data_IF_895311279216
#
_entry.id   IF_895311279216
#
_cell.length_a   1.000
_cell.length_b   1.000
_cell.length_c   1.000
_cell.angle_alpha   90.00
_cell.angle_beta   90.00
_cell.angle_gamma   90.00
#
_symmetry.space_group_name_H-M   'P 1'
#
loop_
_entity.id
_entity.type
_entity.pdbx_description
1 polymer ?
#
# COMPACT_ATOMS: atom_id res chain seq x y z
N UNK A 1 -30.29 34.86 15.20
CA UNK A 1 -30.54 34.11 13.79
C UNK A 1 -29.55 33.31 13.54
N UNK A 2 -28.83 32.31 14.10
CA UNK A 2 -27.82 31.53 13.39
C UNK A 2 -27.77 29.76 13.72
N UNK A 3 -28.29 29.30 12.30
CA UNK A 3 -28.33 28.12 12.29
C UNK A 3 -26.54 27.58 12.04
N UNK A 4 -25.95 27.19 13.01
CA UNK A 4 -25.16 26.29 13.05
C UNK A 4 -25.64 24.77 12.66
N UNK A 5 -25.49 24.51 10.96
CA UNK A 5 -25.37 23.42 10.67
C UNK A 5 -24.17 22.66 10.52
N UNK A 6 -24.73 21.99 11.75
CA UNK A 6 -23.08 20.76 12.21
C UNK A 6 -23.80 19.83 11.44
N UNK A 7 -22.73 19.69 10.17
CA UNK A 7 -22.80 18.68 8.79
C UNK A 7 -22.58 17.55 9.93
N UNK A 8 -23.23 16.68 10.63
CA UNK A 8 -22.65 15.57 10.89
C UNK A 8 -22.01 14.45 9.60
N UNK A 9 -20.93 14.34 9.63
CA UNK A 9 -19.86 13.60 8.89
C UNK A 9 -20.31 12.34 9.13
N UNK A 10 -21.26 11.59 8.10
CA UNK A 10 -21.67 10.27 8.16
C UNK A 10 -20.61 9.71 8.15
N UNK A 11 -19.96 8.95 9.64
CA UNK A 11 -18.91 7.93 9.92
C UNK A 11 -19.44 6.72 9.76
N UNK A 12 -18.54 5.90 8.41
CA UNK A 12 -19.29 4.90 8.00
C UNK A 12 -18.48 3.60 8.78
N UNK A 13 -17.77 4.15 9.45
CA UNK A 13 -16.78 3.10 10.49
C UNK A 13 -16.41 2.13 9.89
N UNK A 14 -15.15 2.48 8.68
CA UNK A 14 -14.63 1.90 7.80
C UNK A 14 -13.27 1.83 8.11
N UNK A 15 -12.85 2.68 9.08
CA UNK A 15 -11.83 3.26 9.55
C UNK A 15 -11.24 1.59 10.45
N UNK A 16 -12.65 1.64 11.66
CA UNK A 16 -11.96 0.47 12.20
C UNK A 16 -11.95 -1.15 11.59
N UNK A 17 -12.93 -0.94 10.99
CA UNK A 17 -13.45 -2.21 9.84
C UNK A 17 -12.01 -2.80 9.28
N UNK A 18 -11.19 -1.82 8.27
CA UNK A 18 -10.00 -2.01 7.94
C UNK A 18 -8.95 -2.38 9.18
N UNK A 19 -8.39 -1.74 10.16
CA UNK A 19 -7.61 -2.28 11.15
C UNK A 19 -8.07 -3.83 11.70
N UNK A 20 -9.25 -3.55 11.89
CA UNK A 20 -9.38 -5.45 11.66
C UNK A 20 -9.13 -6.33 10.83
N UNK A 21 -9.28 -5.81 9.64
CA UNK A 21 -8.86 -6.82 9.00
C UNK A 21 -7.79 -6.80 8.45
N UNK A 22 -6.87 -5.81 8.81
CA UNK A 22 -5.36 -6.01 9.05
C UNK A 22 -4.83 -6.68 9.86
N UNK A 23 -5.68 -6.43 11.09
CA UNK A 23 -5.01 -7.50 12.12
C UNK A 23 -5.34 -8.85 12.00
N UNK A 24 -6.68 -9.24 11.44
CA UNK A 24 -6.67 -11.03 10.66
C UNK A 24 -5.78 -11.19 9.74
N UNK A 25 -5.12 -10.67 8.75
CA UNK A 25 -4.21 -10.70 7.65
C UNK A 25 -2.70 -11.07 8.63
N UNK A 26 -2.44 -10.03 9.22
CA UNK A 26 -1.34 -10.12 10.11
C UNK A 26 -0.97 -11.75 11.05
N UNK A 27 -2.37 -12.26 12.01
CA UNK A 27 -2.23 -13.00 11.60
C UNK A 27 -1.94 -14.38 11.00
N UNK A 28 -3.05 -14.21 9.80
CA UNK A 28 -2.89 -14.93 8.69
C UNK A 28 -1.41 -15.43 8.29
N UNK A 29 -0.87 -13.95 8.22
CA UNK A 29 0.16 -13.83 7.99
C UNK A 29 1.29 -15.17 8.38
N UNK A 30 1.46 -14.51 10.01
CA UNK A 30 2.11 -15.74 10.88
C UNK A 30 1.92 -16.62 10.71
N UNK A 31 0.21 -17.44 10.78
CA UNK A 31 0.17 -18.22 10.95
C UNK A 31 0.33 -19.26 9.46
N UNK A 32 0.21 -18.88 8.52
CA UNK A 32 0.36 -19.89 6.99
C UNK A 32 1.27 -19.14 6.27
N UNK A 33 1.67 -17.97 6.39
CA UNK A 33 2.90 -17.00 5.31
C UNK A 33 2.08 -16.38 4.58
N UNK A 34 0.69 -16.32 4.56
CA UNK A 34 0.08 -15.61 3.30
C UNK A 34 -0.17 -14.07 3.70
N UNK A 35 0.55 -13.59 2.58
CA UNK A 35 0.43 -12.46 1.89
C UNK A 35 -1.44 -12.19 1.47
N UNK A 36 -1.79 -10.87 2.03
CA UNK A 36 -3.17 -10.30 1.87
C UNK A 36 -3.29 -8.69 1.21
N UNK A 37 -3.97 -8.73 0.38
CA UNK A 37 -3.96 -7.40 -0.37
C UNK A 37 -5.60 -6.54 -0.21
N UNK A 38 -5.46 -5.65 0.25
CA UNK A 38 -6.42 -4.52 1.07
C UNK A 38 -6.72 -3.80 -0.33
N UNK A 39 -7.85 -3.46 -0.82
CA UNK A 39 -7.93 -2.04 -1.67
C UNK A 39 -8.20 -1.31 -0.92
N UNK A 40 -7.89 -0.19 -0.53
CA UNK A 40 -8.90 0.84 -0.03
C UNK A 40 -9.61 2.11 -1.04
N UNK A 41 -9.50 1.69 -1.78
CA UNK A 41 -10.58 2.24 -2.93
C UNK A 41 -11.66 1.58 -3.72
N UNK A 42 -11.98 0.41 -3.16
CA UNK A 42 -12.96 -0.67 -3.51
C UNK A 42 -13.83 -0.31 -2.56
N UNK A 43 -13.26 0.74 -1.20
CA UNK A 43 -14.58 0.26 -0.03
C UNK A 43 -15.11 1.59 -0.14
N UNK A 44 -16.29 1.98 -0.26
CA UNK A 44 -17.10 3.15 -0.27
C UNK A 44 -16.84 3.78 1.01
N UNK A 45 -15.77 5.08 1.29
CA UNK A 45 -14.83 5.68 2.25
C UNK A 45 -16.31 7.07 2.41
N UNK A 46 -16.19 7.56 3.58
CA UNK A 46 -16.54 9.05 3.77
C UNK A 46 -15.27 9.76 3.91
N UNK A 47 -15.76 11.31 3.17
CA UNK A 47 -14.37 12.06 3.34
C UNK A 47 -13.81 12.38 4.24
N UNK A 48 -12.45 11.80 4.61
CA UNK A 48 -11.20 11.51 5.11
C UNK A 48 -11.39 10.62 6.18
N UNK A 49 -11.99 9.73 5.90
CA UNK A 49 -11.73 8.22 6.38
C UNK A 49 -10.52 7.54 5.86
N UNK A 50 -10.20 7.95 5.06
CA UNK A 50 -9.07 7.57 4.60
C UNK A 50 -7.57 7.55 4.94
N UNK A 51 -7.88 9.56 5.12
CA UNK A 51 -6.81 10.18 5.75
C UNK A 51 -6.62 9.52 7.58
N UNK A 52 -7.68 9.51 7.92
CA UNK A 52 -7.68 8.71 9.22
C UNK A 52 -7.07 7.44 9.64
N UNK A 53 -7.41 6.24 8.27
CA UNK A 53 -6.74 5.12 8.49
C UNK A 53 -5.42 5.30 8.49
N UNK A 54 -5.06 6.06 7.69
CA UNK A 54 -3.46 6.29 7.22
C UNK A 54 -2.63 7.05 8.55
N UNK A 55 -3.24 8.21 8.91
CA UNK A 55 -2.76 8.58 10.55
C UNK A 55 -2.79 7.45 11.54
N UNK A 56 -4.03 6.49 11.34
CA UNK A 56 -3.55 5.53 12.37
C UNK A 56 -2.48 4.45 11.97
N UNK A 57 -1.96 3.62 11.42
CA UNK A 57 -1.53 3.51 10.35
C UNK A 57 -0.16 4.08 10.77
N UNK A 58 0.04 5.28 10.72
CA UNK A 58 1.61 5.59 10.85
C UNK A 58 2.38 5.37 10.40
N UNK A 59 3.73 5.82 10.34
CA UNK A 59 4.83 5.48 9.65
C UNK A 59 5.52 4.93 9.66
N UNK A 60 6.25 3.71 8.94
CA UNK A 60 7.54 2.92 9.69
C UNK A 60 8.73 3.38 9.52
N UNK A 61 9.70 2.38 9.59
CA UNK A 61 10.65 2.73 8.82
C UNK A 61 11.55 2.79 7.56
N UNK A 62 10.76 2.01 6.84
CA UNK A 62 11.22 1.61 5.45
C UNK A 62 10.14 2.52 4.48
N UNK A 63 10.64 3.49 3.29
CA UNK A 63 9.62 3.88 2.55
C UNK A 63 10.88 3.52 0.87
N UNK A 64 9.95 3.05 0.13
CA UNK A 64 10.44 2.80 -1.18
C UNK A 64 9.63 3.82 -2.21
N UNK A 65 10.11 4.00 -3.70
CA UNK A 65 9.94 4.56 -4.56
C UNK A 65 10.47 3.59 -6.18
N UNK A 66 9.05 3.31 -6.62
CA UNK A 66 9.00 2.44 -8.10
C UNK A 66 8.53 3.62 -9.01
N UNK A 67 9.68 3.71 -10.01
CA UNK A 67 9.01 4.43 -11.13
C UNK A 67 9.22 3.37 -12.32
N UNK A 68 7.95 3.47 -12.94
CA UNK A 68 7.36 2.20 -13.65
C UNK A 68 5.94 2.62 -14.23
N UNK A 69 6.16 3.13 -15.25
CA UNK A 69 4.97 3.36 -15.96
C UNK A 69 4.05 4.07 -15.40
N UNK A 70 4.23 5.33 -14.56
CA UNK A 70 3.85 5.65 -13.02
C UNK A 70 4.78 5.80 -11.88
N UNK A 71 4.73 6.81 -11.20
CA UNK A 71 5.46 6.49 -9.70
C UNK A 71 4.46 5.63 -8.47
N UNK A 72 4.90 5.15 -7.56
CA UNK A 72 4.63 4.11 -6.89
C UNK A 72 5.12 4.56 -5.67
N UNK A 73 4.68 4.61 -4.50
CA UNK A 73 5.15 4.66 -3.52
C UNK A 73 4.78 3.46 -2.31
N UNK A 74 5.70 3.08 -2.01
CA UNK A 74 5.68 1.90 -1.26
C UNK A 74 6.20 1.93 0.61
N UNK A 75 5.45 2.34 1.57
CA UNK A 75 5.93 2.67 2.62
C UNK A 75 5.22 1.38 3.37
N UNK A 76 6.39 1.17 4.56
CA UNK A 76 6.42 0.45 5.83
C UNK A 76 5.50 1.31 6.85
N UNK A 77 4.21 0.69 7.41
CA UNK A 77 3.16 1.72 8.49
C UNK A 77 3.82 1.59 9.85
N UNK A 78 3.48 2.19 11.18
CA UNK A 78 4.01 1.51 12.27
C UNK A 78 3.70 0.25 13.18
N UNK A 79 3.25 -0.48 11.74
CA UNK A 79 2.99 -1.87 12.12
C UNK A 79 3.47 -2.91 11.35
N UNK A 80 5.16 -2.94 11.70
CA UNK A 80 5.89 -4.66 10.74
C UNK A 80 4.97 -5.52 9.87
N UNK A 81 5.12 -5.38 8.43
CA UNK A 81 4.24 -6.39 8.11
C UNK A 81 3.28 -5.90 7.18
N UNK A 82 2.59 -4.75 7.82
CA UNK A 82 1.96 -3.95 6.93
C UNK A 82 2.07 -2.64 6.37
N UNK A 83 2.01 -2.55 4.67
CA UNK A 83 2.47 -1.99 3.74
C UNK A 83 1.77 -0.83 3.15
N UNK A 84 1.87 0.38 3.14
CA UNK A 84 0.94 1.26 2.25
C UNK A 84 1.56 2.15 1.23
N UNK A 85 0.88 0.89 0.16
CA UNK A 85 1.39 0.95 -1.62
C UNK A 85 0.56 2.31 -2.24
N UNK A 86 0.60 2.60 -2.92
CA UNK A 86 -0.23 4.41 -3.79
C UNK A 86 0.73 4.02 -5.01
N UNK A 87 -0.33 3.86 -5.82
CA UNK A 87 -0.17 3.93 -7.47
C UNK A 87 -0.51 5.37 -7.82
N UNK A 88 0.53 5.97 -8.64
CA UNK A 88 -0.10 7.12 -9.21
C UNK A 88 0.22 7.46 -10.90
N UNK A 89 -0.54 7.94 -11.71
CA UNK A 89 -0.45 7.95 -13.40
C UNK A 89 0.89 8.58 -13.43
N UNK A 90 1.46 9.18 -14.73
CA UNK A 90 2.23 9.92 -15.46
C UNK A 90 1.63 11.36 -14.89
N UNK A 91 0.55 11.30 -14.40
CA UNK A 91 0.11 13.08 -14.07
C UNK A 91 -0.10 13.33 -12.41
N UNK A 92 0.78 12.40 -11.56
CA UNK A 92 0.72 12.25 -10.11
C UNK A 92 -0.86 12.32 -9.57
N UNK A 93 -2.01 11.91 -10.07
CA UNK A 93 -2.63 10.94 -9.30
C UNK A 93 -3.12 10.16 -9.38
N UNK A 94 -3.64 9.95 -8.14
CA UNK A 94 -3.68 8.37 -7.34
C UNK A 94 -4.62 7.18 -8.27
N UNK A 95 -4.14 6.83 -8.89
CA UNK A 95 -4.58 5.30 -9.58
C UNK A 95 -5.12 4.16 -8.74
N UNK A 96 -4.70 4.11 -7.36
CA UNK A 96 -4.92 3.01 -6.71
C UNK A 96 -4.31 3.30 -5.55
N UNK A 97 -4.89 2.64 -4.20
CA UNK A 97 -4.36 2.52 -2.92
C UNK A 97 -4.94 1.49 -2.07
N UNK A 98 -3.29 0.81 -1.88
CA UNK A 98 -3.53 -0.87 -1.15
C UNK A 98 -2.94 -0.92 0.37
N UNK A 99 -3.28 -1.34 1.19
CA UNK A 99 -2.67 -2.00 1.84
C UNK A 99 -2.07 -3.63 2.04
N UNK A 100 -1.20 -3.54 1.66
CA UNK A 100 -0.25 -5.33 1.46
C UNK A 100 0.24 -5.52 2.75
N UNK A 101 -0.30 -6.50 3.50
CA UNK A 101 0.59 -7.11 4.82
C UNK A 101 1.23 -8.89 4.23
N UNK A 102 2.38 -8.50 3.84
CA UNK A 102 3.35 -9.18 3.91
C UNK A 102 4.86 -8.81 4.65
N UNK A 103 5.52 -9.92 4.54
CA UNK A 103 6.92 -9.86 5.05
C UNK A 103 8.05 -8.88 4.00
N UNK A 104 7.44 -8.63 2.58
CA UNK A 104 8.35 -7.83 1.37
C UNK A 104 6.90 -7.79 0.68
N UNK A 105 6.89 -6.24 0.37
CA UNK A 105 5.90 -6.23 -0.59
C UNK A 105 6.39 -7.04 -2.10
N UNK A 106 5.05 -7.83 -2.44
CA UNK A 106 5.90 -8.11 -3.77
C UNK A 106 6.12 -7.50 -4.95
N UNK A 107 5.86 -6.08 -5.09
CA UNK A 107 6.07 -5.18 -5.99
C UNK A 107 7.70 -4.93 -5.72
N UNK A 108 8.05 -4.98 -4.68
CA UNK A 108 9.93 -4.93 -4.33
C UNK A 108 10.50 -6.24 -5.02
N UNK A 109 9.90 -7.44 -5.38
CA UNK A 109 10.46 -8.42 -5.98
C UNK A 109 11.50 -8.10 -7.44
N UNK A 110 12.03 -8.50 -7.29
CA UNK A 110 13.12 -8.19 -8.33
C UNK A 110 12.01 -9.81 -9.63
N UNK A 111 11.36 -9.86 -10.85
CA UNK A 111 10.87 -11.11 -11.23
C UNK A 111 12.06 -11.49 -11.93
N UNK A 112 11.68 -12.94 -12.16
CA UNK A 112 12.33 -13.82 -12.47
C UNK A 112 13.23 -13.63 -13.83
N UNK A 113 12.26 -13.23 -14.87
CA UNK A 113 12.45 -12.78 -16.07
C UNK A 113 13.82 -11.91 -16.34
N UNK A 114 13.64 -10.83 -15.61
CA UNK A 114 14.16 -9.18 -15.38
C UNK A 114 15.71 -10.03 -15.11
N UNK A 115 15.62 -10.59 -14.13
CA UNK A 115 17.05 -11.35 -13.20
C UNK A 115 17.77 -11.98 -14.94
N UNK A 116 17.41 -12.71 -15.62
CA UNK A 116 17.55 -13.66 -16.61
C UNK A 116 18.24 -12.49 -17.63
N UNK A 117 17.21 -11.56 -18.27
CA UNK A 117 18.00 -10.70 -18.58
C UNK A 117 19.07 -9.24 -18.63
N UNK A 118 19.16 -9.49 -17.09
CA UNK A 118 19.72 -8.63 -16.67
C UNK A 118 21.21 -9.46 -16.49
N UNK A 119 21.48 -10.95 -16.42
CA UNK A 119 22.57 -11.81 -16.59
C UNK A 119 22.93 -11.76 -18.07
N UNK A 120 22.06 -11.88 -18.82
CA UNK A 120 22.58 -11.99 -20.09
C UNK A 120 23.65 -10.97 -20.90
N UNK A 121 22.84 -9.19 -20.35
CA UNK A 121 23.25 -8.41 -20.47
C UNK A 121 24.95 -8.28 -20.28
N UNK A 122 24.92 -8.73 -19.03
CA UNK A 122 26.16 -8.15 -18.19
C UNK A 122 27.27 -9.19 -18.57
N UNK A 123 26.52 -10.55 -19.12
CA UNK A 123 27.43 -11.34 -19.83
C UNK A 123 28.05 -11.09 -21.01
N UNK A 124 27.18 -10.40 -22.20
CA UNK A 124 27.47 -9.59 -23.38
C UNK A 124 28.61 -8.65 -22.87
N UNK A 125 28.06 -7.99 -22.02
CA UNK A 125 29.27 -6.84 -21.80
C UNK A 125 30.83 -6.95 -20.94
N UNK A 126 30.59 -8.69 -20.75
CA UNK A 126 32.26 -8.59 -20.70
C UNK A 126 32.94 -9.57 -21.43
N UNK A 127 32.54 -9.61 -22.34
CA UNK A 127 32.71 -10.23 -23.74
C UNK A 127 33.73 -9.25 -24.63
N UNK A 128 33.63 -7.58 -24.43
CA UNK A 128 33.40 -6.98 -25.38
C UNK A 128 34.82 -6.41 -24.93
#
# INVERSE_FOLDING_TARGET
>A
MSNVNTCASLDTGNDILILHEIRHALRKLLDDGESTIIDLRAIPMAPGEEARIEAMLGQGELSATLNALGKSTINETAFSGAWLITHYNTEDEILGKFIEISKLPSILASQHEDIEVALEQLTHQLLV
#
